data_IF_811584121407
#
_entry.id   IF_811584121407
#
_cell.length_a   1.000
_cell.length_b   1.000
_cell.length_c   1.000
_cell.angle_alpha   90.00
_cell.angle_beta   90.00
_cell.angle_gamma   90.00
#
_symmetry.space_group_name_H-M   'P 1'
#
loop_
_entity.id
_entity.type
_entity.pdbx_description
1 polymer ?
#
# COMPACT_ATOMS: atom_id res chain seq x y z
N UNK A 1 19.87 78.11 1.53
CA UNK A 1 20.42 77.22 2.71
C UNK A 1 19.34 75.92 2.94
N UNK A 2 19.21 74.78 2.63
CA UNK A 2 20.12 73.90 2.99
C UNK A 2 19.33 73.11 3.60
N UNK A 3 18.68 72.17 2.95
CA UNK A 3 17.93 70.95 3.83
C UNK A 3 18.77 70.08 4.29
N UNK A 4 18.32 69.55 4.93
CA UNK A 4 19.00 67.94 5.26
C UNK A 4 18.00 67.11 5.56
N UNK A 5 17.35 66.07 4.73
CA UNK A 5 16.60 64.95 4.81
C UNK A 5 17.36 64.50 5.88
N UNK A 6 16.42 63.33 6.82
CA UNK A 6 16.39 62.34 7.50
C UNK A 6 16.46 61.20 6.79
N UNK A 7 17.18 60.20 6.03
CA UNK A 7 17.12 59.12 5.67
C UNK A 7 16.79 58.14 6.56
N UNK A 8 15.85 57.17 6.24
CA UNK A 8 15.35 55.77 7.05
C UNK A 8 15.78 54.63 6.03
N UNK A 9 16.83 53.79 6.41
CA UNK A 9 17.01 52.73 5.63
C UNK A 9 16.38 51.37 5.64
N UNK A 10 15.20 51.28 4.49
CA UNK A 10 14.47 49.98 4.86
C UNK A 10 15.23 49.05 4.48
N UNK A 11 15.72 47.76 5.41
CA UNK A 11 16.37 46.79 4.66
C UNK A 11 15.70 45.50 4.48
N UNK A 12 15.47 45.32 3.33
CA UNK A 12 14.56 44.14 2.72
C UNK A 12 15.19 43.02 3.21
N UNK A 13 14.53 41.80 4.14
CA UNK A 13 14.78 40.66 4.35
C UNK A 13 14.22 39.69 3.42
N UNK A 14 15.00 39.45 2.41
CA UNK A 14 14.79 37.83 1.25
C UNK A 14 14.68 36.45 2.14
N UNK A 15 13.27 36.48 2.03
CA UNK A 15 13.31 34.70 3.02
C UNK A 15 13.88 34.09 1.62
N UNK A 16 14.91 33.55 1.42
CA UNK A 16 15.02 32.02 0.87
C UNK A 16 14.04 31.16 0.93
N UNK A 17 12.59 30.51 0.72
CA UNK A 17 12.74 29.41 0.86
C UNK A 17 13.02 28.21 0.23
N UNK A 18 13.91 27.64 1.09
CA UNK A 18 14.24 26.05 0.33
C UNK A 18 13.29 25.53 0.12
N UNK A 19 12.32 25.09 -1.27
CA UNK A 19 11.93 24.04 -1.71
C UNK A 19 12.97 23.07 -1.94
N UNK A 20 12.93 22.20 -1.20
CA UNK A 20 13.63 20.57 -1.18
C UNK A 20 12.43 19.72 -2.65
N UNK A 21 13.40 20.03 -4.11
CA UNK A 21 12.77 19.08 -4.40
C UNK A 21 12.84 17.65 -4.25
N UNK A 22 12.05 16.87 -3.27
CA UNK A 22 12.31 15.39 -3.32
C UNK A 22 12.63 14.81 -5.10
N UNK A 23 13.64 14.72 -5.76
CA UNK A 23 13.77 14.40 -7.35
C UNK A 23 14.57 12.94 -7.06
N UNK A 24 14.08 12.04 -6.03
CA UNK A 24 14.55 10.89 -5.51
C UNK A 24 14.02 9.26 -6.23
N UNK A 25 14.61 8.35 -7.11
CA UNK A 25 14.26 7.63 -8.02
C UNK A 25 14.64 6.49 -7.04
N UNK A 26 13.70 6.09 -6.40
CA UNK A 26 14.00 4.81 -5.45
C UNK A 26 13.72 3.25 -6.64
N UNK A 27 15.24 2.48 -6.37
CA UNK A 27 14.62 1.18 -6.67
C UNK A 27 15.49 0.28 -5.67
N UNK A 28 14.51 -0.71 -5.28
CA UNK A 28 14.33 -1.60 -4.51
C UNK A 28 13.82 -2.83 -4.77
N UNK A 29 15.19 -3.84 -4.62
CA UNK A 29 14.70 -5.06 -4.79
C UNK A 29 15.97 -6.56 -4.30
N UNK A 30 15.91 -7.43 -4.01
CA UNK A 30 16.33 -8.81 -3.53
C UNK A 30 17.04 -9.69 -4.90
N UNK A 31 18.01 -10.00 -4.62
CA UNK A 31 19.08 -11.24 -5.17
C UNK A 31 19.18 -12.49 -4.02
N UNK A 32 18.57 -13.73 -4.37
CA UNK A 32 18.26 -14.43 -3.90
C UNK A 32 18.88 -15.63 -4.34
N UNK A 33 18.96 -16.91 -3.89
CA UNK A 33 19.96 -17.62 -4.75
C UNK A 33 18.50 -18.83 -5.52
N UNK A 34 17.37 -18.46 -5.03
CA UNK A 34 16.40 -19.13 -5.36
C UNK A 34 15.07 -18.26 -5.75
N UNK A 35 14.45 -18.57 -6.89
CA UNK A 35 13.74 -18.04 -7.67
C UNK A 35 12.18 -18.32 -7.63
N UNK A 36 11.03 -18.36 -6.68
CA UNK A 36 9.81 -18.84 -6.76
C UNK A 36 8.95 -17.90 -8.01
N UNK A 37 8.12 -18.42 -8.67
CA UNK A 37 7.03 -17.51 -9.23
C UNK A 37 5.74 -17.27 -7.85
N UNK A 38 5.20 -15.93 -7.59
CA UNK A 38 4.86 -15.64 -7.18
C UNK A 38 2.83 -15.86 -7.59
N UNK A 39 2.20 -16.09 -6.54
CA UNK A 39 0.47 -16.45 -7.38
C UNK A 39 0.08 -15.60 -6.14
N UNK A 40 -1.64 -15.00 -6.92
CA UNK A 40 -2.26 -14.79 -6.36
C UNK A 40 -3.84 -15.67 -6.80
N UNK A 41 -4.22 -16.09 -5.23
CA UNK A 41 -5.05 -16.99 -5.38
C UNK A 41 -4.90 -17.93 -6.60
N UNK A 42 -3.23 -18.36 -6.74
CA UNK A 42 -2.88 -19.72 -7.98
C UNK A 42 -2.79 -19.17 -9.00
N UNK A 43 -2.94 -17.49 -9.79
CA UNK A 43 -2.44 -16.42 -10.87
C UNK A 43 -1.47 -15.81 -11.02
N UNK A 44 -0.26 -16.35 -11.47
CA UNK A 44 0.91 -15.40 -11.57
C UNK A 44 1.46 -14.68 -12.65
N UNK A 45 -0.18 -13.70 -13.32
CA UNK A 45 0.15 -12.91 -14.79
C UNK A 45 -0.28 -11.91 -14.43
N UNK A 46 -1.64 -11.93 -13.60
CA UNK A 46 -2.52 -10.68 -13.48
C UNK A 46 -3.86 -10.97 -12.51
N UNK A 47 -3.14 -10.98 -11.50
CA UNK A 47 -3.84 -11.47 -10.61
C UNK A 47 -5.23 -10.59 -9.87
N UNK A 48 -6.43 -10.64 -9.89
CA UNK A 48 -7.60 -9.96 -9.29
C UNK A 48 -8.31 -10.69 -7.95
N UNK A 49 -8.83 -9.46 -7.15
CA UNK A 49 -9.29 -9.94 -6.17
C UNK A 49 -10.76 -9.17 -6.46
N UNK A 50 -11.44 -10.54 -6.41
CA UNK A 50 -12.90 -9.63 -6.62
C UNK A 50 -13.76 -9.38 -4.99
N UNK A 51 -14.06 -8.34 -4.63
CA UNK A 51 -14.39 -8.24 -3.22
C UNK A 51 -15.96 -8.11 -3.62
N UNK A 52 -16.81 -8.76 -2.91
CA UNK A 52 -18.39 -8.03 -2.97
C UNK A 52 -19.19 -6.95 -2.73
N UNK A 53 -19.98 -6.39 -3.43
CA UNK A 53 -20.69 -5.29 -3.23
C UNK A 53 -20.55 -5.04 -1.70
N UNK A 54 -19.90 -3.97 -1.01
CA UNK A 54 -20.37 -3.58 0.03
C UNK A 54 -21.55 -2.16 0.02
N UNK A 55 -22.68 -1.80 0.89
CA UNK A 55 -23.87 -0.89 1.10
C UNK A 55 -23.06 0.32 1.59
N UNK A 56 -22.84 1.58 0.80
CA UNK A 56 -22.79 2.88 2.08
C UNK A 56 -23.74 3.15 2.86
N UNK A 57 -24.51 2.01 3.00
CA UNK A 57 -24.90 1.93 4.84
C UNK A 57 -24.22 1.15 6.31
N UNK A 58 -22.64 0.48 5.43
CA UNK A 58 -22.04 0.13 6.31
C UNK A 58 -20.88 0.88 6.30
N UNK A 59 -20.49 2.02 5.32
CA UNK A 59 -19.40 2.99 5.13
C UNK A 59 -19.92 4.02 5.95
N UNK A 60 -20.79 4.31 6.65
CA UNK A 60 -21.51 5.71 6.93
C UNK A 60 -20.49 6.81 7.92
N UNK A 61 -19.61 5.96 8.65
CA UNK A 61 -18.18 6.47 9.49
C UNK A 61 -16.97 6.11 8.84
N UNK A 62 -15.84 7.40 8.65
CA UNK A 62 -14.70 7.19 8.41
C UNK A 62 -14.37 6.24 9.67
N UNK A 63 -13.90 5.31 9.12
CA UNK A 63 -12.78 4.30 9.60
C UNK A 63 -14.39 2.82 10.08
N UNK A 64 -15.26 3.15 9.44
CA UNK A 64 -15.90 1.94 8.76
C UNK A 64 -15.87 1.22 7.92
N UNK A 65 -15.32 -0.02 8.18
CA UNK A 65 -15.38 -0.85 6.81
C UNK A 65 -16.58 -1.88 6.53
N UNK A 66 -16.16 -2.85 5.25
CA UNK A 66 -17.42 -3.68 5.26
C UNK A 66 -16.77 -4.93 5.50
N UNK A 67 -17.59 -6.32 5.10
CA UNK A 67 -17.14 -7.48 5.37
C UNK A 67 -15.68 -7.45 4.39
N UNK A 68 -14.94 -8.52 5.19
CA UNK A 68 -13.53 -9.26 4.49
C UNK A 68 -13.72 -9.87 4.20
N UNK A 69 -12.83 -9.95 2.97
CA UNK A 69 -12.69 -10.58 1.85
C UNK A 69 -11.14 -11.22 1.72
N UNK A 70 -10.82 -12.40 1.89
CA UNK A 70 -9.67 -13.40 2.05
C UNK A 70 -8.99 -13.48 0.92
N UNK A 71 -7.96 -13.52 0.23
CA UNK A 71 -7.06 -14.03 -1.14
C UNK A 71 -5.83 -14.64 -0.34
N UNK A 72 -5.46 -15.52 -1.26
CA UNK A 72 -4.15 -16.14 -0.94
C UNK A 72 -3.22 -15.60 -1.84
N UNK A 73 -1.63 -15.15 -1.38
CA UNK A 73 -0.21 -15.08 -1.69
C UNK A 73 0.36 -16.79 -1.90
N UNK A 74 0.83 -17.19 -2.76
CA UNK A 74 1.47 -18.58 -2.85
C UNK A 74 3.11 -18.14 -3.60
N UNK A 75 3.60 -18.93 -3.33
CA UNK A 75 4.80 -19.36 -4.04
C UNK A 75 4.61 -20.42 -4.98
N UNK A 76 5.18 -20.60 -5.86
CA UNK A 76 5.33 -22.01 -6.50
C UNK A 76 6.72 -21.92 -7.61
N UNK A 77 7.08 -23.53 -7.64
CA UNK A 77 8.29 -23.67 -8.14
C UNK A 77 9.62 -23.24 -7.65
N UNK A 78 9.20 -23.06 -6.52
CA UNK A 78 10.74 -22.95 -5.46
C UNK A 78 12.00 -24.31 -5.63
N UNK A 79 12.76 -23.86 -5.00
CA UNK A 79 13.80 -25.42 -4.74
C UNK A 79 13.09 -25.28 -3.40
N UNK A 80 13.63 -27.00 -3.45
CA UNK A 80 13.27 -27.50 -2.21
C UNK A 80 13.43 -27.76 -0.58
N UNK A 81 14.21 -26.69 -0.64
CA UNK A 81 15.17 -26.18 0.74
C UNK A 81 14.44 -25.86 1.52
N UNK A 82 13.89 -25.32 2.89
CA UNK A 82 13.21 -24.66 4.19
C UNK A 82 13.80 -23.20 3.82
N UNK A 83 12.61 -22.39 3.43
CA UNK A 83 12.50 -20.84 3.57
C UNK A 83 11.44 -19.91 4.20
N UNK A 84 11.87 -19.02 4.95
CA UNK A 84 11.41 -18.25 5.55
C UNK A 84 10.91 -17.11 4.26
N UNK A 85 9.54 -16.99 4.11
CA UNK A 85 9.20 -15.53 2.94
C UNK A 85 8.87 -14.32 3.88
N UNK A 86 8.42 -13.33 3.26
CA UNK A 86 7.08 -12.55 3.57
C UNK A 86 6.80 -11.54 1.95
N UNK A 87 5.44 -11.42 2.48
CA UNK A 87 4.78 -10.74 1.14
C UNK A 87 5.21 -9.08 1.14
N UNK A 88 6.01 -8.64 -0.04
CA UNK A 88 5.62 -6.99 0.09
C UNK A 88 5.07 -6.24 -0.67
N UNK A 89 4.29 -5.27 -0.61
CA UNK A 89 3.43 -4.37 -1.41
C UNK A 89 3.97 -2.99 -1.75
N UNK A 90 3.89 -2.64 -2.56
CA UNK A 90 4.37 -1.12 -3.14
C UNK A 90 2.35 -0.44 -3.25
N UNK A 91 2.36 -0.10 -2.30
CA UNK A 91 1.03 0.55 -2.63
C UNK A 91 1.02 1.90 -3.78
N UNK A 92 -0.57 1.69 -4.39
CA UNK A 92 -0.60 3.28 -5.62
C UNK A 92 -1.62 3.62 -5.11
N UNK A 93 -1.32 5.23 -5.00
CA UNK A 93 -2.34 6.40 -4.59
C UNK A 93 -2.58 5.56 -3.82
N UNK A 94 -1.54 5.86 -2.87
CA UNK A 94 -1.53 5.90 -0.49
C UNK A 94 -2.47 6.71 -0.23
N UNK A 95 -3.62 6.56 0.59
CA UNK A 95 -4.78 7.19 1.32
C UNK A 95 -4.01 8.27 2.57
N UNK A 96 -4.24 9.04 3.41
CA UNK A 96 -3.62 9.30 4.49
C UNK A 96 -3.68 8.84 5.55
N UNK A 97 -4.51 7.55 5.45
CA UNK A 97 -5.06 6.45 6.36
C UNK A 97 -3.84 5.23 6.08
N UNK A 98 -3.09 5.33 4.92
CA UNK A 98 -2.40 4.05 4.64
C UNK A 98 -2.88 2.93 3.86
N UNK A 99 -4.38 3.36 3.54
CA UNK A 99 -4.78 2.37 2.85
C UNK A 99 -4.66 2.68 1.44
N UNK A 100 -5.19 1.53 0.15
CA UNK A 100 -4.77 1.44 -1.29
C UNK A 100 -6.44 2.29 -1.79
N UNK A 101 -5.93 3.43 -2.15
CA UNK A 101 -7.14 4.96 -2.73
C UNK A 101 -7.40 4.16 -3.66
N UNK A 102 -8.86 4.56 -3.79
CA UNK A 102 -9.57 4.52 -4.70
C UNK A 102 -9.73 5.17 -6.15
N UNK A 103 -9.37 4.25 -6.97
CA UNK A 103 -9.51 5.12 -8.64
C UNK A 103 -10.90 4.68 -9.28
N UNK A 104 -11.46 4.04 -9.26
CA UNK A 104 -13.12 4.26 -9.60
C UNK A 104 -13.64 5.88 -9.19
N UNK A 105 -15.44 5.06 -9.31
CA UNK A 105 -16.26 6.34 -8.80
C UNK A 105 -17.05 6.44 -7.74
N UNK A 106 -17.07 5.80 -6.71
CA UNK A 106 -17.04 5.54 -5.55
C UNK A 106 -16.21 6.96 -4.68
N UNK A 107 -16.61 7.69 -3.91
CA UNK A 107 -15.78 8.72 -3.28
C UNK A 107 -15.81 8.53 -1.87
N UNK A 108 -14.64 8.76 -1.02
CA UNK A 108 -14.52 8.72 0.57
C UNK A 108 -14.21 7.54 0.50
N UNK A 109 -13.78 6.06 -0.01
CA UNK A 109 -13.66 4.78 0.31
C UNK A 109 -12.23 4.54 -0.40
N UNK A 110 -11.92 3.26 0.48
CA UNK A 110 -10.55 2.57 -0.03
C UNK A 110 -10.52 1.22 0.19
N UNK A 111 -9.25 0.53 -0.36
CA UNK A 111 -9.09 -1.08 -0.13
C UNK A 111 -7.78 -0.78 1.45
N UNK A 112 -8.11 -1.54 2.06
CA UNK A 112 -7.61 -1.76 3.16
C UNK A 112 -6.94 -3.23 3.34
N UNK A 113 -5.93 -3.73 3.46
CA UNK A 113 -5.31 -5.06 3.17
C UNK A 113 -4.80 -5.24 4.40
N UNK A 114 -5.02 -6.29 5.26
CA UNK A 114 -4.96 -6.94 6.64
C UNK A 114 -3.61 -8.00 6.08
N UNK A 115 -2.95 -8.13 7.65
CA UNK A 115 -2.17 -9.13 7.57
C UNK A 115 -2.75 -10.24 7.58
N UNK A 116 -1.77 -11.32 7.62
CA UNK A 116 -2.25 -13.06 7.72
C UNK A 116 -2.91 -13.20 9.12
N UNK A 117 -3.11 -12.39 10.10
CA UNK A 117 -3.82 -12.74 11.59
C UNK A 117 -5.20 -12.14 11.17
N UNK A 118 -5.37 -11.79 10.09
CA UNK A 118 -7.14 -11.13 9.75
C UNK A 118 -6.90 -9.67 10.35
N UNK A 119 -6.55 -9.03 11.14
CA UNK A 119 -6.90 -7.84 11.62
C UNK A 119 -6.09 -6.89 11.93
N UNK A 120 -4.22 -6.99 11.45
CA UNK A 120 -3.26 -6.04 11.51
C UNK A 120 -3.34 -5.58 10.10
N UNK A 121 -3.90 -4.07 10.18
CA UNK A 121 -3.70 -3.57 8.70
C UNK A 121 -1.99 -3.59 8.13
N UNK A 122 -1.97 -3.44 7.09
CA UNK A 122 -0.90 -3.05 6.23
C UNK A 122 -0.90 -1.08 6.40
N UNK A 123 -0.33 -0.77 6.53
CA UNK A 123 -0.28 0.47 6.56
C UNK A 123 0.81 1.56 5.46
N UNK A 124 0.54 1.45 4.58
CA UNK A 124 1.04 2.12 3.02
C UNK A 124 1.78 3.50 3.42
N UNK A 125 3.08 3.70 2.23
CA UNK A 125 3.13 4.81 2.58
C UNK A 125 3.39 5.28 1.22
N UNK A 126 3.61 6.19 0.57
CA UNK A 126 3.89 6.34 -0.90
C UNK A 126 4.76 6.61 -1.39
N UNK A 127 5.66 5.64 -2.28
CA UNK A 127 7.04 5.12 -2.38
C UNK A 127 7.36 4.09 -1.94
N UNK A 128 7.11 3.63 -0.68
CA UNK A 128 7.60 2.78 0.14
C UNK A 128 7.04 1.15 0.37
N UNK A 129 7.61 0.31 0.64
CA UNK A 129 6.88 -1.06 1.27
C UNK A 129 6.60 -1.50 2.05
N UNK A 130 5.56 -2.28 2.22
CA UNK A 130 5.10 -2.66 3.61
C UNK A 130 5.30 -4.23 3.56
N UNK A 131 5.77 -5.23 4.39
CA UNK A 131 6.05 -6.34 4.14
C UNK A 131 4.72 -7.36 5.63
N UNK A 132 4.52 -8.01 5.07
CA UNK A 132 3.65 -8.82 5.70
C UNK A 132 4.38 -9.29 6.76
N UNK A 133 3.68 -10.66 8.26
CA UNK A 133 3.92 -11.49 8.83
C UNK A 133 5.14 -12.87 8.02
N UNK A 134 5.56 -13.13 8.16
CA UNK A 134 6.66 -14.47 7.81
C UNK A 134 5.72 -15.41 7.75
N UNK A 135 5.69 -16.07 6.63
CA UNK A 135 5.35 -17.91 6.13
C UNK A 135 6.36 -18.43 5.79
N UNK A 136 6.19 -20.03 6.11
CA UNK A 136 7.31 -20.96 5.87
C UNK A 136 7.15 -21.54 4.40
N UNK A 137 7.94 -21.71 4.11
CA UNK A 137 8.11 -22.87 3.30
C UNK A 137 8.95 -24.54 3.36
N UNK A 138 7.88 -25.13 4.01
CA UNK A 138 8.79 -26.85 4.12
C UNK A 138 9.88 -27.20 3.45
N UNK A 139 10.77 -27.55 3.95
CA UNK A 139 11.57 -28.63 3.45
C UNK A 139 10.98 -29.69 2.64
N UNK A 140 11.42 -30.06 1.49
CA UNK A 140 11.04 -30.97 0.12
C UNK A 140 9.74 -30.55 -0.36
N UNK A 141 8.97 -29.26 -0.04
CA UNK A 141 8.27 -28.42 -1.10
C UNK A 141 8.65 -27.43 -1.96
N UNK A 142 7.96 -27.52 -3.31
CA UNK A 142 8.05 -26.71 -4.11
C UNK A 142 7.07 -25.62 -3.94
N UNK A 143 6.33 -24.89 -3.05
CA UNK A 143 4.84 -24.15 -2.72
C UNK A 143 5.21 -23.88 -1.24
N UNK A 144 4.45 -22.33 -1.37
CA UNK A 144 3.90 -22.59 0.42
C UNK A 144 2.91 -21.33 0.08
N UNK A 145 1.74 -21.01 0.87
CA UNK A 145 1.21 -20.09 0.80
C UNK A 145 0.64 -19.05 2.21
N UNK A 146 0.30 -17.83 1.89
CA UNK A 146 -0.17 -17.23 3.31
C UNK A 146 -1.41 -16.58 3.04
N UNK A 147 -2.75 -16.77 3.57
CA UNK A 147 -3.74 -16.03 3.57
C UNK A 147 -3.69 -14.17 4.12
N UNK A 148 -4.36 -13.45 3.40
CA UNK A 148 -4.76 -12.15 3.55
C UNK A 148 -5.52 -11.58 3.52
N UNK A 149 -6.30 -10.56 4.39
CA UNK A 149 -7.50 -9.98 4.03
C UNK A 149 -7.79 -8.77 3.18
N UNK A 150 -8.68 -8.44 2.50
CA UNK A 150 -8.98 -6.93 1.99
C UNK A 150 -10.58 -6.75 2.28
N UNK A 151 -10.34 -5.33 2.19
CA UNK A 151 -12.00 -4.41 2.53
C UNK A 151 -12.13 -3.35 2.40
N UNK A 152 -13.06 -2.87 2.06
CA UNK A 152 -13.49 -1.50 1.92
C UNK A 152 -13.48 -0.60 3.39
N UNK A 153 -12.93 0.29 2.95
CA UNK A 153 -12.86 1.49 4.28
C UNK A 153 -13.22 2.50 3.89
N UNK A 154 -13.84 2.95 4.63
CA UNK A 154 -14.44 4.68 4.56
C UNK A 154 -13.34 5.43 5.26
N UNK A 155 -12.82 6.45 4.32
CA UNK A 155 -11.80 7.70 4.32
C UNK A 155 -12.04 8.86 5.34
N UNK A 156 -13.70 8.83 4.68
CA UNK A 156 -14.62 9.91 5.49
C UNK A 156 -15.91 9.46 5.24
N UNK A 157 -17.02 10.08 6.42
CA UNK A 157 -18.38 9.67 6.10
C UNK A 157 -18.93 10.32 4.60
N UNK A 158 -19.91 9.52 4.66
CA UNK A 158 -20.79 9.51 2.98
C UNK A 158 -20.08 9.26 2.30
N UNK A 159 -19.76 7.80 2.20
CA UNK A 159 -19.68 7.29 1.00
C UNK A 159 -20.05 7.21 -0.23
N UNK A 160 -20.07 7.81 -1.51
CA UNK A 160 -21.05 8.13 -2.45
C UNK A 160 -20.96 6.69 -2.90
N UNK A 161 -22.31 5.50 -3.63
CA UNK A 161 -22.04 4.58 -4.39
C UNK A 161 -20.99 4.97 -5.66
N UNK A 162 -20.45 3.74 -6.30
CA UNK A 162 -19.57 3.70 -7.32
C UNK A 162 -18.88 2.73 -7.38
N UNK A 163 -17.94 2.58 -8.31
CA UNK A 163 -17.00 1.41 -8.57
C UNK A 163 -15.42 2.12 -7.43
N UNK A 164 -15.32 0.34 -7.28
CA UNK A 164 -14.09 0.82 -6.54
C UNK A 164 -12.81 -0.05 -7.31
N UNK A 165 -11.63 0.98 -7.62
CA UNK A 165 -10.85 0.20 -8.04
C UNK A 165 -8.93 0.30 -7.47
N UNK A 166 -8.61 -0.38 -6.97
CA UNK A 166 -6.94 -0.11 -6.27
C UNK A 166 -6.57 -0.98 -6.67
N UNK A 167 -4.83 -0.67 -6.66
CA UNK A 167 -3.99 -1.84 -7.26
C UNK A 167 -2.63 -1.57 -5.83
N UNK A 168 -2.00 -2.73 -6.36
CA UNK A 168 -0.42 -2.46 -5.33
C UNK A 168 0.20 -3.53 -6.28
N UNK A 169 1.54 -3.27 -6.63
CA UNK A 169 3.05 -4.16 -6.86
C UNK A 169 3.11 -5.27 -5.78
N UNK A 170 3.84 -6.34 -6.06
CA UNK A 170 3.73 -7.08 -5.09
C UNK A 170 5.73 -7.87 -5.28
N UNK A 171 5.67 -8.30 -4.06
CA UNK A 171 7.04 -9.13 -4.41
C UNK A 171 7.17 -10.15 -3.05
N UNK A 172 8.26 -11.61 -3.35
CA UNK A 172 8.39 -11.92 -2.40
C UNK A 172 9.85 -11.64 -2.13
N UNK A 173 10.03 -11.59 -0.24
CA UNK A 173 11.05 -11.82 0.09
C UNK A 173 11.74 -12.89 0.82
N UNK A 174 12.95 -12.92 0.62
CA UNK A 174 13.40 -14.50 1.20
C UNK A 174 14.37 -13.64 2.16
N UNK A 175 14.37 -14.48 3.51
CA UNK A 175 14.85 -14.31 4.81
C UNK A 175 15.62 -15.26 4.97
#
# INVERSE_FOLDING_TARGET
MNYKAIFIALSCISFYAAAASDNTVQFQGEVNEETCSVTINGNDATPVILLPSATAGELKTAGSTSSDTTFTVGVTGCSTNAATLKTRFAGNNVTAAGNLGNTGTATNVSIQLLDADGSTPLSFTDGETVSTSSFTKAEGSSSATQTLTARYYAEAADVTPGSVVASAQYAISYQ
#
